data_IF_090794521768
#
_entry.id   IF_090794521768
#
_cell.length_a   1.000
_cell.length_b   1.000
_cell.length_c   1.000
_cell.angle_alpha   90.00
_cell.angle_beta   90.00
_cell.angle_gamma   90.00
#
_symmetry.space_group_name_H-M   'P 1'
#
loop_
_entity.id
_entity.type
_entity.pdbx_description
1 polymer ?
#
# COMPACT_ATOMS: atom_id res chain seq x y z
N UNK A 1 40.27 -82.53 -26.14
CA UNK A 1 41.29 -81.71 -25.30
C UNK A 1 39.77 -80.35 -25.72
N UNK A 2 39.37 -80.21 -24.58
CA UNK A 2 38.19 -78.79 -24.52
C UNK A 2 38.57 -77.98 -23.14
N UNK A 3 38.78 -76.42 -23.78
CA UNK A 3 38.75 -75.51 -22.72
C UNK A 3 37.31 -74.93 -22.18
N UNK A 4 37.33 -75.44 -21.09
CA UNK A 4 36.36 -74.62 -20.41
C UNK A 4 35.99 -73.03 -20.25
N UNK A 5 35.57 -72.46 -20.91
CA UNK A 5 35.46 -70.73 -20.48
C UNK A 5 34.56 -70.49 -19.47
N UNK A 6 35.24 -69.52 -18.53
CA UNK A 6 34.42 -69.60 -17.16
C UNK A 6 33.58 -68.00 -17.40
N UNK A 7 32.34 -68.06 -17.23
CA UNK A 7 31.44 -66.79 -17.28
C UNK A 7 31.64 -66.15 -16.23
N UNK A 8 31.75 -65.01 -16.29
CA UNK A 8 32.21 -64.25 -14.72
C UNK A 8 31.10 -63.39 -15.26
N UNK A 9 29.76 -63.35 -14.46
CA UNK A 9 28.62 -62.65 -14.09
C UNK A 9 28.61 -61.29 -13.75
N UNK A 10 29.08 -59.99 -14.24
CA UNK A 10 29.07 -58.65 -13.16
C UNK A 10 27.57 -58.45 -13.22
N UNK A 11 27.31 -58.43 -11.32
CA UNK A 11 26.35 -58.02 -10.54
C UNK A 11 26.42 -56.30 -10.81
N UNK A 12 25.76 -55.42 -11.34
CA UNK A 12 25.87 -54.14 -11.02
C UNK A 12 25.12 -53.69 -9.55
N UNK A 13 25.76 -53.50 -8.96
CA UNK A 13 24.74 -52.59 -7.56
C UNK A 13 24.50 -51.57 -8.36
N UNK A 14 23.37 -50.54 -8.64
CA UNK A 14 23.02 -49.48 -8.98
C UNK A 14 22.13 -49.08 -7.12
N UNK A 15 22.78 -48.43 -6.90
CA UNK A 15 22.39 -47.33 -5.52
C UNK A 15 21.44 -46.25 -6.23
N UNK A 16 20.36 -46.19 -5.68
CA UNK A 16 19.31 -45.27 -6.26
C UNK A 16 19.47 -44.33 -4.49
N UNK A 17 20.52 -43.31 -5.21
CA UNK A 17 20.35 -41.74 -3.81
C UNK A 17 18.89 -41.68 -4.55
N UNK A 18 18.24 -41.61 -3.60
CA UNK A 18 16.80 -41.11 -2.88
C UNK A 18 17.05 -39.47 -2.79
N UNK A 19 16.84 -38.54 -3.43
CA UNK A 19 17.59 -36.90 -3.23
C UNK A 19 16.11 -36.82 -2.09
N UNK A 20 16.08 -36.36 -0.92
CA UNK A 20 15.06 -36.02 0.23
C UNK A 20 15.16 -34.66 -0.42
N UNK A 21 13.60 -34.20 -1.02
CA UNK A 21 13.42 -32.79 -1.66
C UNK A 21 12.72 -32.50 -0.25
N UNK A 22 13.31 -31.68 0.42
CA UNK A 22 13.17 -30.38 1.70
C UNK A 22 12.10 -29.88 1.23
N UNK A 23 10.95 -29.50 1.80
CA UNK A 23 10.38 -28.27 0.92
C UNK A 23 10.86 -27.12 1.81
N UNK A 24 11.42 -26.07 1.45
CA UNK A 24 11.71 -24.86 1.81
C UNK A 24 10.41 -24.13 1.81
N UNK A 25 9.89 -24.40 3.10
CA UNK A 25 8.80 -23.56 4.00
C UNK A 25 8.99 -22.13 3.23
N UNK A 26 8.22 -21.43 2.66
CA UNK A 26 8.01 -19.76 2.16
C UNK A 26 7.90 -19.66 3.64
N UNK A 27 8.76 -18.73 4.26
CA UNK A 27 8.73 -17.97 4.89
C UNK A 27 7.82 -16.66 4.94
N UNK A 28 6.57 -16.60 5.25
CA UNK A 28 5.29 -15.51 4.96
C UNK A 28 6.02 -14.56 5.69
N UNK A 29 6.33 -13.49 4.25
CA UNK A 29 6.92 -12.53 4.73
C UNK A 29 6.31 -11.55 5.27
N UNK A 30 6.29 -11.03 6.63
CA UNK A 30 5.33 -10.25 7.23
C UNK A 30 4.88 -8.58 6.65
N UNK A 31 3.68 -8.04 6.41
CA UNK A 31 3.34 -7.84 5.78
C UNK A 31 3.87 -5.85 6.04
N UNK A 32 4.92 -5.12 5.67
CA UNK A 32 4.82 -3.95 6.65
C UNK A 32 4.06 -2.97 7.04
N UNK A 33 4.04 -2.68 7.88
CA UNK A 33 2.65 -1.98 8.41
C UNK A 33 3.88 -0.27 8.80
N UNK A 34 3.22 1.08 8.73
CA UNK A 34 2.76 2.11 9.04
C UNK A 34 2.06 2.43 10.35
N UNK A 35 2.88 3.15 11.27
CA UNK A 35 2.05 3.85 12.10
C UNK A 35 1.50 5.62 11.61
N UNK A 36 0.84 5.87 11.77
CA UNK A 36 0.69 7.33 11.70
C UNK A 36 0.18 7.83 13.37
N UNK A 37 1.09 9.00 13.69
CA UNK A 37 -0.08 10.12 14.86
C UNK A 37 -0.09 10.83 14.37
N UNK A 38 -1.07 11.26 14.87
CA UNK A 38 -2.15 12.65 13.88
C UNK A 38 -2.47 13.33 14.93
N UNK A 39 -3.03 14.35 15.25
CA UNK A 39 -3.57 15.24 16.11
C UNK A 39 -4.83 14.68 16.47
N UNK A 40 -5.57 13.93 15.83
CA UNK A 40 -6.94 13.48 15.97
C UNK A 40 -6.68 11.83 17.18
N UNK A 41 -5.12 11.35 16.90
CA UNK A 41 -5.22 10.11 17.47
C UNK A 41 -4.25 9.25 16.23
N UNK A 42 -4.24 8.37 16.75
CA UNK A 42 -3.14 7.09 16.31
C UNK A 42 -3.83 5.80 14.91
N UNK A 43 -3.29 5.36 13.80
CA UNK A 43 -3.56 4.97 13.11
C UNK A 43 -2.14 3.78 12.49
N UNK A 44 -2.71 2.68 12.35
CA UNK A 44 -1.75 1.76 11.83
C UNK A 44 -2.34 1.38 10.23
N UNK A 45 -1.52 1.72 9.70
CA UNK A 45 -1.89 1.03 7.73
C UNK A 45 -0.83 -0.04 7.73
N UNK A 46 -0.97 -1.35 7.13
CA UNK A 46 -0.71 -2.59 7.01
C UNK A 46 -0.88 -2.55 5.22
N UNK A 47 0.70 -3.04 4.34
CA UNK A 47 0.82 -2.55 3.10
C UNK A 47 0.67 -3.99 2.32
N UNK A 48 0.54 -3.53 1.13
CA UNK A 48 0.88 -4.97 0.16
C UNK A 48 1.65 -4.66 -0.84
N UNK A 49 2.93 -5.53 -0.73
CA UNK A 49 4.22 -5.18 -1.50
C UNK A 49 4.27 -6.52 -2.35
N UNK A 50 3.17 -7.31 -2.20
CA UNK A 50 3.03 -8.06 -3.12
C UNK A 50 2.01 -8.07 -4.30
N UNK A 51 1.19 -7.24 -4.28
CA UNK A 51 -0.27 -6.65 -4.88
C UNK A 51 0.53 -5.29 -5.61
N UNK A 52 1.01 -4.14 -5.06
CA UNK A 52 1.39 -3.22 -5.78
C UNK A 52 2.72 -2.82 -5.24
N UNK A 53 3.61 -3.14 -6.01
CA UNK A 53 5.05 -3.13 -5.45
C UNK A 53 5.78 -2.01 -5.72
N UNK A 54 5.82 -1.49 -6.79
CA UNK A 54 6.15 0.46 -7.19
C UNK A 54 5.20 1.17 -6.50
N UNK A 55 4.06 1.08 -5.86
CA UNK A 55 3.37 2.38 -4.79
C UNK A 55 3.94 2.11 -3.50
N UNK A 56 4.13 0.59 -3.01
CA UNK A 56 4.36 0.33 -1.35
C UNK A 56 5.98 0.73 -1.66
N UNK A 57 6.97 1.03 -2.47
CA UNK A 57 8.37 1.20 -2.45
C UNK A 57 8.21 3.06 -2.63
N UNK A 58 7.61 3.62 -3.02
CA UNK A 58 7.26 4.80 -2.90
C UNK A 58 6.65 5.10 -1.95
N UNK A 59 6.08 5.16 -1.35
CA UNK A 59 5.61 5.16 -0.18
C UNK A 59 6.21 5.02 1.20
N UNK A 60 7.04 3.71 0.99
CA UNK A 60 8.47 3.67 2.25
C UNK A 60 9.16 4.80 1.90
N UNK A 61 9.73 5.18 0.85
CA UNK A 61 10.75 6.08 0.34
C UNK A 61 10.28 7.32 1.35
N UNK A 62 8.79 7.75 0.87
CA UNK A 62 8.71 9.12 1.47
C UNK A 62 8.24 9.07 3.08
N UNK A 63 7.78 7.81 3.59
CA UNK A 63 7.85 7.26 5.39
C UNK A 63 9.19 7.44 5.54
N UNK A 64 9.87 7.07 5.04
CA UNK A 64 11.94 7.01 5.58
C UNK A 64 12.03 8.61 5.78
N UNK A 65 11.47 9.10 4.43
CA UNK A 65 12.10 11.08 4.13
C UNK A 65 11.40 11.30 5.33
N UNK A 66 10.59 11.20 5.90
CA UNK A 66 9.95 12.01 6.88
C UNK A 66 8.51 13.31 6.32
N UNK A 67 8.62 12.60 4.67
CA UNK A 67 7.96 13.61 3.87
C UNK A 67 5.89 14.00 4.57
N UNK A 68 5.49 13.16 5.13
CA UNK A 68 4.27 13.45 5.36
C UNK A 68 4.22 13.60 7.15
N UNK A 69 5.57 13.95 7.66
CA UNK A 69 5.64 15.17 8.87
C UNK A 69 4.73 16.27 8.39
N UNK A 70 4.20 17.13 8.87
CA UNK A 70 3.91 18.23 8.86
C UNK A 70 2.42 18.08 7.98
N UNK A 71 2.14 17.46 7.31
CA UNK A 71 1.20 16.78 6.30
C UNK A 71 -0.28 17.34 6.99
N UNK A 72 -0.85 17.93 6.07
CA UNK A 72 -2.52 17.69 6.67
C UNK A 72 -3.49 16.56 5.63
N UNK A 73 -5.11 16.19 6.60
CA UNK A 73 -5.77 15.69 5.43
C UNK A 73 -6.51 17.34 5.04
N UNK A 74 -6.14 17.49 3.87
CA UNK A 74 -6.66 18.41 3.43
C UNK A 74 -7.93 18.65 2.51
N UNK A 75 -8.44 16.99 2.09
CA UNK A 75 -9.80 16.83 1.19
C UNK A 75 -10.52 15.84 2.42
N UNK A 76 -11.76 15.98 3.02
CA UNK A 76 -11.96 15.30 4.01
C UNK A 76 -13.41 15.38 3.08
N UNK A 77 -14.38 13.68 2.93
CA UNK A 77 -15.81 13.61 2.36
C UNK A 77 -16.38 12.59 3.13
N UNK A 78 -17.16 12.87 3.88
CA UNK A 78 -17.96 11.68 5.01
C UNK A 78 -18.97 11.08 3.91
N UNK A 79 -18.78 9.76 3.63
CA UNK A 79 -18.97 8.85 2.99
C UNK A 79 -18.35 9.03 1.48
N UNK A 80 -17.15 9.12 1.15
CA UNK A 80 -16.30 8.79 0.38
C UNK A 80 -14.80 8.53 0.95
N UNK A 81 -14.07 9.47 1.50
CA UNK A 81 -12.99 9.24 1.36
C UNK A 81 -12.43 10.22 2.08
N UNK A 82 -11.26 10.23 2.77
CA UNK A 82 -10.19 11.13 3.84
C UNK A 82 -8.80 11.11 2.97
N UNK A 83 -8.44 12.22 2.39
CA UNK A 83 -6.98 12.69 1.52
C UNK A 83 -5.87 13.10 1.94
N UNK A 84 -4.52 12.99 2.12
CA UNK A 84 -3.18 13.25 3.10
C UNK A 84 -2.72 13.40 2.01
N UNK A 85 -1.15 13.70 2.43
CA UNK A 85 -0.01 13.22 1.82
C UNK A 85 0.14 14.73 1.30
N UNK A 86 0.13 15.52 0.90
CA UNK A 86 0.55 16.36 -0.33
C UNK A 86 0.69 17.77 0.14
N UNK A 87 0.01 18.35 1.18
CA UNK A 87 -0.06 19.69 1.71
C UNK A 87 0.29 19.78 3.25
N UNK A 88 0.98 21.35 3.47
CA UNK A 88 1.03 21.72 4.67
C UNK A 88 -0.26 22.28 5.31
N UNK A 89 -0.66 22.80 6.37
CA UNK A 89 -1.85 23.99 6.99
C UNK A 89 -1.96 24.90 6.09
N UNK A 90 -0.92 25.38 5.38
CA UNK A 90 -0.90 27.12 4.95
C UNK A 90 -1.26 26.53 3.41
N UNK A 91 -1.47 25.24 2.82
CA UNK A 91 -2.04 25.03 1.63
C UNK A 91 -0.77 24.49 0.53
N UNK A 92 0.11 24.85 1.38
CA UNK A 92 1.76 24.54 0.26
C UNK A 92 1.71 22.96 -0.17
N UNK A 93 1.42 22.96 -1.19
CA UNK A 93 2.52 21.58 -1.54
C UNK A 93 3.89 21.14 -1.61
N UNK A 94 4.17 20.22 -0.58
CA UNK A 94 5.67 19.33 -0.66
C UNK A 94 6.08 19.19 -1.58
N UNK A 95 7.44 18.96 -1.87
CA UNK A 95 7.93 18.93 -2.98
C UNK A 95 8.05 17.45 -2.73
N UNK A 96 7.58 16.63 -4.67
CA UNK A 96 7.62 15.41 -4.72
C UNK A 96 8.79 14.56 -5.18
N UNK A 97 8.83 13.03 -5.16
CA UNK A 97 9.58 12.55 -6.30
C UNK A 97 8.75 12.33 -7.99
N UNK A 98 9.42 12.13 -8.41
CA UNK A 98 9.02 11.47 -9.60
C UNK A 98 7.66 10.52 -9.26
N UNK A 99 6.86 10.70 -10.74
CA UNK A 99 5.53 9.76 -10.36
C UNK A 99 5.87 8.84 -10.83
N UNK A 100 5.03 7.36 -10.20
CA UNK A 100 5.13 5.98 -10.37
C UNK A 100 3.92 5.85 -11.26
N UNK A 101 4.20 4.52 -12.36
CA UNK A 101 3.30 4.24 -12.78
C UNK A 101 2.09 3.28 -12.16
N UNK A 102 0.38 3.23 -12.35
CA UNK A 102 -0.70 3.02 -11.91
C UNK A 102 -0.43 1.48 -12.12
N UNK A 103 -0.68 0.95 -10.86
CA UNK A 103 -0.87 -0.57 -10.58
C UNK A 103 -2.15 -1.11 -9.53
N UNK A 104 -3.30 -0.97 -10.79
CA UNK A 104 -5.00 -0.45 -9.99
C UNK A 104 -5.70 -1.56 -10.53
N UNK A 105 -4.51 -2.39 -11.40
CA UNK A 105 -5.18 -3.55 -11.56
C UNK A 105 -4.64 -5.12 -10.82
N UNK A 106 -4.46 -4.85 -9.81
CA UNK A 106 -3.90 -5.49 -8.74
C UNK A 106 -5.09 -6.64 -7.96
N UNK A 107 -6.25 -6.27 -8.56
CA UNK A 107 -7.03 -7.26 -8.08
C UNK A 107 -8.11 -6.66 -6.51
N UNK A 108 -7.45 -5.69 -5.90
CA UNK A 108 -7.91 -4.84 -4.58
C UNK A 108 -8.90 -4.06 -5.12
N UNK A 109 -9.87 -4.06 -3.85
CA UNK A 109 -10.76 -2.91 -3.97
C UNK A 109 -10.77 -1.87 -3.28
N UNK A 110 -10.96 -0.95 -3.69
CA UNK A 110 -11.42 0.18 -2.92
C UNK A 110 -12.67 0.48 -1.92
N UNK A 111 -12.64 -0.45 -1.01
CA UNK A 111 -13.23 -1.24 0.35
C UNK A 111 -12.81 -0.12 1.29
N UNK A 112 -14.13 -0.04 2.65
CA UNK A 112 -13.60 0.74 3.57
C UNK A 112 -12.89 0.04 4.14
N UNK A 113 -11.87 1.71 4.69
CA UNK A 113 -10.60 0.87 5.74
C UNK A 113 -9.17 0.87 4.52
N UNK A 114 -9.52 0.79 3.05
CA UNK A 114 -8.69 0.41 2.79
C UNK A 114 -7.64 1.84 2.17
N UNK A 115 -6.40 1.91 1.60
CA UNK A 115 -5.54 3.19 1.20
C UNK A 115 -5.30 2.94 -0.36
N UNK A 116 -5.52 4.24 -0.96
CA UNK A 116 -4.95 3.94 -2.36
C UNK A 116 -4.60 5.43 -2.68
N UNK A 117 -3.60 5.24 -3.79
CA UNK A 117 -2.84 6.29 -4.26
C UNK A 117 -3.89 7.41 -5.05
N UNK A 118 -3.90 8.65 -4.90
CA UNK A 118 -4.43 10.03 -5.70
C UNK A 118 -3.53 9.73 -6.49
N UNK A 119 -4.27 10.31 -7.86
CA UNK A 119 -3.30 10.60 -8.98
C UNK A 119 -4.49 11.92 -9.89
N UNK A 120 -4.18 12.44 -10.80
CA UNK A 120 -4.13 13.17 -11.73
C UNK A 120 -5.12 12.41 -12.42
N UNK A 121 -5.85 13.33 -13.74
CA UNK A 121 -6.41 12.51 -14.78
C UNK A 121 -5.37 11.91 -15.51
N UNK A 122 -4.16 11.80 -15.19
CA UNK A 122 -2.99 10.95 -16.07
C UNK A 122 -3.03 9.82 -15.10
N UNK A 123 -3.70 8.76 -15.16
CA UNK A 123 -3.09 7.41 -14.29
C UNK A 123 -1.46 6.99 -13.98
N UNK A 124 -0.60 7.70 -14.42
CA UNK A 124 0.54 7.34 -14.18
C UNK A 124 1.52 8.74 -13.24
N UNK A 125 0.26 9.15 -12.49
CA UNK A 125 0.85 11.24 -12.19
C UNK A 125 0.74 10.71 -10.81
N UNK A 126 0.83 9.83 -10.06
CA UNK A 126 0.77 9.66 -8.83
C UNK A 126 1.88 9.90 -7.92
N UNK A 127 2.20 10.42 -6.86
CA UNK A 127 3.70 10.72 -5.96
C UNK A 127 3.16 10.44 -4.60
N UNK A 128 3.12 11.34 -3.63
CA UNK A 128 2.70 11.42 -2.44
C UNK A 128 1.47 11.09 -1.84
N UNK A 129 0.75 11.41 -2.38
CA UNK A 129 -0.62 11.50 -1.86
C UNK A 129 -1.51 10.47 -2.02
N UNK A 130 -2.35 10.15 -0.92
CA UNK A 130 -3.07 9.12 -0.92
C UNK A 130 -4.76 9.40 0.02
N UNK A 131 -5.37 8.31 -0.46
CA UNK A 131 -6.61 8.45 0.61
C UNK A 131 -7.11 6.97 1.44
N UNK A 132 -7.83 7.33 2.75
CA UNK A 132 -8.23 6.43 3.19
C UNK A 132 -9.92 6.53 2.57
N UNK A 133 -10.15 5.20 2.24
CA UNK A 133 -11.89 5.09 2.17
C UNK A 133 -12.77 4.56 3.05
N UNK A 134 -13.72 5.50 3.24
CA UNK A 134 -14.24 5.86 4.38
C UNK A 134 -15.80 5.33 4.24
N UNK A 135 -16.34 4.50 3.44
CA UNK A 135 -17.23 3.43 2.85
C UNK A 135 -16.34 2.26 1.61
N UNK A 136 -17.64 1.61 0.98
CA UNK A 136 -16.74 1.08 0.06
C UNK A 136 -17.12 2.01 -0.92
N UNK A 137 -16.32 1.79 -1.92
CA UNK A 137 -16.16 2.89 -2.90
C UNK A 137 -15.88 2.15 -4.67
N UNK A 138 -16.80 1.46 -4.74
CA UNK A 138 -16.82 0.17 -5.90
C UNK A 138 -16.69 1.25 -7.33
N UNK A 139 -16.72 2.13 -7.14
CA UNK A 139 -16.65 3.68 -8.80
C UNK A 139 -15.33 3.94 -8.75
N UNK A 140 -14.31 3.55 -7.45
CA UNK A 140 -12.82 4.04 -7.86
C UNK A 140 -12.18 2.62 -8.28
N UNK A 141 -12.77 1.41 -8.22
CA UNK A 141 -12.01 -0.06 -9.07
C UNK A 141 -12.07 0.43 -10.39
N UNK A 142 -10.89 -0.11 -11.09
CA UNK A 142 -10.77 -0.27 -12.00
C UNK A 142 -11.62 -1.32 -12.75
N UNK A 143 -12.43 -0.90 -13.90
CA UNK A 143 -12.02 0.02 -14.88
C UNK A 143 -12.50 1.55 -14.72
N UNK A 144 -13.00 1.81 -13.55
CA UNK A 144 -13.62 2.61 -12.98
C UNK A 144 -12.83 3.67 -12.38
N UNK A 145 -13.19 5.21 -12.52
CA UNK A 145 -14.31 6.06 -13.01
C UNK A 145 -14.12 5.95 -14.61
N UNK A 146 -12.70 6.30 -14.76
CA UNK A 146 -11.69 6.84 -16.04
C UNK A 146 -11.63 5.79 -17.26
N UNK A 147 -11.56 4.49 -17.04
CA UNK A 147 -10.80 3.10 -17.46
C UNK A 147 -9.61 2.48 -17.20
N UNK A 148 -9.17 3.62 -16.05
CA UNK A 148 -8.05 3.00 -14.90
C UNK A 148 -8.13 2.73 -13.84
N UNK A 149 -8.57 3.40 -12.62
CA UNK A 149 -9.27 2.68 -11.02
C UNK A 149 -7.98 3.33 -10.61
N UNK A 150 -8.08 3.19 -9.33
CA UNK A 150 -7.29 3.41 -8.15
C UNK A 150 -6.43 2.71 -7.48
N UNK A 151 -5.15 2.82 -7.59
CA UNK A 151 -4.25 1.45 -7.01
C UNK A 151 -4.42 1.54 -5.80
N UNK A 152 -5.30 0.59 -4.73
CA UNK A 152 -4.65 -0.17 -3.44
C UNK A 152 -3.59 -0.67 -3.30
N UNK A 153 -3.01 -0.24 -2.27
CA UNK A 153 -2.36 -0.63 -1.73
C UNK A 153 -1.69 -0.77 -0.42
N UNK A 154 -3.11 -0.96 0.67
CA UNK A 154 -2.93 -1.68 2.17
C UNK A 154 -3.88 -0.91 2.52
N UNK A 155 -4.48 -1.46 3.60
CA UNK A 155 -5.37 -1.19 4.37
C UNK A 155 -4.95 -0.62 5.97
N UNK A 156 -5.87 0.06 6.55
CA UNK A 156 -6.14 0.77 8.11
C UNK A 156 -6.16 -0.67 8.92
N UNK A 157 -5.15 -1.06 9.61
CA UNK A 157 -5.76 -2.42 10.80
C UNK A 157 -5.67 -1.65 11.88
N UNK A 158 -5.30 -1.03 12.37
CA UNK A 158 -5.73 0.01 13.42
C UNK A 158 -6.00 1.33 13.80
N UNK A 159 -7.10 1.50 14.40
CA UNK A 159 -7.40 2.94 14.24
C UNK A 159 -8.21 3.29 13.71
N UNK A 160 -8.94 2.79 13.16
CA UNK A 160 -10.23 3.05 11.76
C UNK A 160 -11.69 4.21 12.70
N UNK A 161 -11.54 4.14 13.93
CA UNK A 161 -12.18 4.96 14.97
C UNK A 161 -11.84 6.29 14.80
N UNK A 162 -10.08 6.62 14.61
CA UNK A 162 -9.48 7.79 14.29
C UNK A 162 -10.30 8.29 13.18
N UNK A 163 -9.81 7.39 12.11
CA UNK A 163 -10.23 7.48 10.37
C UNK A 163 -11.98 8.25 10.57
N UNK A 164 -12.53 7.60 11.33
CA UNK A 164 -14.30 7.96 11.54
C UNK A 164 -14.19 9.13 12.02
N UNK A 165 -13.46 9.69 13.32
CA UNK A 165 -13.48 11.06 13.59
C UNK A 165 -12.89 12.23 12.65
N UNK A 166 -12.12 11.72 11.75
CA UNK A 166 -11.59 12.63 11.02
C UNK A 166 -12.25 13.02 9.79
N UNK A 167 -13.72 11.70 9.16
CA UNK A 167 -14.59 12.14 8.24
C UNK A 167 -15.31 13.04 8.37
N UNK A 168 -15.95 13.28 9.61
CA UNK A 168 -17.20 13.54 10.31
C UNK A 168 -16.92 15.25 10.79
N UNK A 169 -15.52 15.61 10.56
CA UNK A 169 -15.02 16.87 10.80
C UNK A 169 -15.86 18.16 10.30
N UNK A 170 -16.17 19.36 10.69
CA UNK A 170 -16.46 20.61 10.04
C UNK A 170 -15.66 20.82 8.73
N UNK A 171 -15.92 20.76 7.73
CA UNK A 171 -14.96 20.90 6.59
C UNK A 171 -15.83 22.49 5.80
N UNK A 172 -14.67 23.34 4.91
CA UNK A 172 -14.78 24.42 3.91
C UNK A 172 -13.86 24.53 3.09
N UNK A 173 -13.60 25.52 2.57
CA UNK A 173 -13.09 26.04 0.94
C UNK A 173 -12.02 26.77 1.68
N UNK A 174 -10.84 26.41 0.94
CA UNK A 174 -9.80 27.55 1.14
C UNK A 174 -9.06 27.49 0.06
N UNK A 175 -9.21 28.42 -0.42
CA UNK A 175 -8.78 29.17 -1.86
C UNK A 175 -9.35 28.06 -2.77
N UNK A 176 -8.75 27.74 -3.70
CA UNK A 176 -9.35 26.41 -4.89
C UNK A 176 -9.65 25.10 -4.39
N UNK A 177 -9.44 25.28 -2.87
CA UNK A 177 -9.41 23.87 -2.36
C UNK A 177 -10.98 23.69 -1.76
N UNK A 178 -11.51 22.51 -2.00
CA UNK A 178 -13.18 22.13 -1.11
C UNK A 178 -12.94 21.22 -0.04
N UNK A 179 -13.54 21.01 0.55
CA UNK A 179 -13.88 20.28 1.77
C UNK A 179 -12.89 19.95 2.49
N UNK A 180 -11.75 20.89 3.12
CA UNK A 180 -10.89 20.92 3.78
C UNK A 180 -11.06 21.07 4.92
N UNK A 181 -10.82 20.73 6.49
CA UNK A 181 -10.91 20.81 7.38
C UNK A 181 -10.79 21.86 7.84
N UNK A 182 -12.08 23.21 8.79
CA UNK A 182 -11.80 24.01 9.34
C UNK A 182 -11.14 24.15 10.04
N UNK A 183 -10.41 23.22 11.05
CA UNK A 183 -8.99 23.00 11.63
C UNK A 183 -8.00 22.18 11.07
N UNK A 184 -7.12 22.45 11.12
CA UNK A 184 -6.30 21.41 10.46
C UNK A 184 -5.60 20.45 11.06
N UNK A 185 -5.80 18.94 10.61
CA UNK A 185 -5.84 17.58 11.13
C UNK A 185 -4.18 17.31 10.90
N UNK A 186 -3.08 17.45 11.24
CA UNK A 186 -1.42 17.09 11.48
C UNK A 186 -1.47 15.82 10.84
N UNK A 187 -1.00 15.29 10.26
CA UNK A 187 0.01 14.55 10.54
C UNK A 187 1.85 14.67 11.34
N UNK A 188 1.61 14.37 12.56
CA UNK A 188 2.59 14.49 13.70
C UNK A 188 3.84 13.59 12.97
N UNK A 189 3.88 12.10 12.99
CA UNK A 189 4.40 11.25 12.18
C UNK A 189 4.31 10.13 11.91
N UNK A 190 5.00 9.69 10.55
CA UNK A 190 4.71 8.55 10.23
C UNK A 190 6.06 7.52 9.71
N UNK A 191 5.67 6.57 10.77
CA UNK A 191 7.17 5.55 10.85
C UNK A 191 6.80 4.18 10.48
N UNK A 192 7.54 3.26 10.11
CA UNK A 192 7.59 1.59 9.75
C UNK A 192 7.31 1.25 11.47
N UNK A 193 6.48 0.41 11.30
CA UNK A 193 6.68 -0.68 12.51
C UNK A 193 7.27 -1.67 12.47
N UNK A 194 8.22 -2.07 13.57
CA UNK A 194 9.41 -3.10 13.54
C UNK A 194 8.99 -4.58 13.70
#
# INVERSE_FOLDING_TARGET
>A
MQLAMKHWTRRALIAATAAVLVPMGALAQVAPQVRFETSMGNFVVELYPDKAPKTVENFLLYVKAKHYEGTIFHRVMNGFMVQTGGFTPDMNTKITRPPIPLEALNGLKNDRGTIAMARTGDPNSATSQFFINVVDNANLNAPKPDGNGYAVFGKVVTGMDVIDKIRVVPVGNKGMHQNVPVTPILINSATLVK
#
